data_IF_186162782939
#
_entry.id   IF_186162782939
#
_cell.length_a   1.000
_cell.length_b   1.000
_cell.length_c   1.000
_cell.angle_alpha   90.00
_cell.angle_beta   90.00
_cell.angle_gamma   90.00
#
_symmetry.space_group_name_H-M   'P 1'
#
loop_
_entity.id
_entity.type
_entity.pdbx_description
1 polymer ?
#
# COMPACT_ATOMS: atom_id res chain seq x y z
N UNK A 1 -39.35 -2.05 10.92
CA UNK A 1 -38.70 -1.59 10.12
C UNK A 1 -37.10 -1.44 10.36
N UNK A 2 -36.28 -2.77 10.37
CA UNK A 2 -34.86 -2.87 10.39
C UNK A 2 -34.18 -3.51 10.18
N UNK A 3 -35.00 -4.48 9.64
CA UNK A 3 -34.20 -5.87 8.79
C UNK A 3 -33.81 -5.56 7.56
N UNK A 4 -34.42 -4.52 6.76
CA UNK A 4 -34.01 -4.40 5.25
C UNK A 4 -32.49 -3.94 5.36
N UNK A 5 -31.78 -3.04 6.04
CA UNK A 5 -31.05 -2.63 6.04
C UNK A 5 -29.52 -3.13 6.00
N UNK A 6 -29.79 -4.70 6.93
CA UNK A 6 -28.90 -5.21 7.45
C UNK A 6 -28.33 -5.96 6.18
N UNK A 7 -29.36 -6.46 5.14
CA UNK A 7 -29.07 -7.58 3.89
C UNK A 7 -28.39 -6.38 2.85
N UNK A 8 -28.98 -5.09 2.74
CA UNK A 8 -28.59 -4.52 1.71
C UNK A 8 -26.66 -4.53 2.03
N UNK A 9 -26.65 -3.76 3.16
CA UNK A 9 -25.47 -4.15 3.53
C UNK A 9 -24.34 -5.45 2.85
N UNK A 10 -25.44 -6.78 3.22
CA UNK A 10 -24.73 -8.02 3.01
C UNK A 10 -24.14 -8.52 1.57
N UNK A 11 -25.56 -7.84 1.02
CA UNK A 11 -25.14 -7.80 -0.79
C UNK A 11 -24.02 -6.52 -1.33
N UNK A 12 -24.27 -5.74 -0.49
CA UNK A 12 -23.40 -4.80 -1.49
C UNK A 12 -21.72 -5.34 -1.49
N UNK A 13 -21.61 -5.85 -0.05
CA UNK A 13 -20.50 -6.12 0.64
C UNK A 13 -19.76 -7.68 -0.94
N UNK A 14 -20.78 -8.00 -0.82
CA UNK A 14 -21.00 -9.39 -1.96
C UNK A 14 -20.70 -9.06 -3.12
N UNK A 15 -21.28 -8.53 -3.88
CA UNK A 15 -21.58 -7.43 -4.95
C UNK A 15 -19.89 -6.93 -5.50
N UNK A 16 -19.45 -6.21 -4.42
CA UNK A 16 -17.39 -5.92 -4.08
C UNK A 16 -16.74 -6.53 -4.34
N UNK A 17 -17.06 -7.94 -3.37
CA UNK A 17 -16.41 -8.89 -3.33
C UNK A 17 -16.14 -9.96 -4.55
N UNK A 18 -17.43 -9.77 -5.26
CA UNK A 18 -17.07 -10.13 -6.34
C UNK A 18 -16.86 -9.72 -7.69
N UNK A 19 -17.17 -8.29 -7.77
CA UNK A 19 -15.95 -7.39 -8.26
C UNK A 19 -14.81 -7.74 -8.32
N UNK A 20 -14.36 -7.26 -7.06
CA UNK A 20 -13.41 -7.65 -6.69
C UNK A 20 -11.78 -8.97 -7.37
N UNK A 21 -13.18 -10.36 -7.83
CA UNK A 21 -13.11 -11.12 -7.76
C UNK A 21 -12.72 -11.40 -9.43
N UNK A 22 -13.68 -10.54 -9.92
CA UNK A 22 -12.94 -10.69 -11.66
C UNK A 22 -12.68 -9.57 -12.31
N UNK A 23 -11.71 -8.99 -11.36
CA UNK A 23 -10.67 -8.15 -11.31
C UNK A 23 -9.11 -8.99 -11.80
N UNK A 24 -9.28 -9.99 -11.03
CA UNK A 24 -8.18 -10.95 -10.38
C UNK A 24 -8.20 -11.95 -11.53
N UNK A 25 -8.34 -11.41 -13.10
CA UNK A 25 -8.22 -12.53 -14.14
C UNK A 25 -6.84 -12.35 -15.08
N UNK A 26 -6.50 -11.02 -14.90
CA UNK A 26 -5.12 -10.62 -15.60
C UNK A 26 -3.83 -10.62 -15.10
N UNK A 27 -3.29 -11.60 -13.68
CA UNK A 27 -1.66 -11.41 -13.46
C UNK A 27 -1.57 -13.08 -13.59
N UNK A 28 -0.34 -12.98 -14.50
CA UNK A 28 0.05 -14.34 -14.10
C UNK A 28 1.16 -14.31 -13.12
N UNK A 29 1.24 -13.08 -12.76
CA UNK A 29 2.19 -12.65 -11.14
C UNK A 29 1.63 -13.01 -9.53
N UNK A 30 2.77 -14.05 -9.21
CA UNK A 30 1.97 -14.88 -7.67
C UNK A 30 1.71 -13.67 -6.89
N UNK A 31 2.77 -12.41 -6.80
CA UNK A 31 2.79 -11.68 -5.65
C UNK A 31 3.75 -10.14 -6.34
N UNK A 32 3.62 -9.50 -5.42
CA UNK A 32 3.67 -7.92 -6.35
C UNK A 32 4.84 -6.92 -4.84
N UNK A 33 5.39 -6.74 -5.56
CA UNK A 33 6.27 -5.83 -4.57
C UNK A 33 5.95 -4.13 -4.49
N UNK A 34 5.69 -3.76 -3.64
CA UNK A 34 4.80 -2.70 -3.11
C UNK A 34 5.45 -1.49 -2.43
N UNK A 35 5.70 -0.39 -2.77
CA UNK A 35 5.95 0.72 -2.23
C UNK A 35 4.87 2.14 -1.84
N UNK A 36 4.96 1.95 -0.51
CA UNK A 36 4.16 2.57 0.49
C UNK A 36 4.78 4.29 0.17
N UNK A 37 3.59 5.62 -0.14
CA UNK A 37 4.23 6.72 -0.02
C UNK A 37 3.03 6.93 1.21
N UNK A 38 3.76 7.32 2.77
CA UNK A 38 2.39 8.49 3.34
C UNK A 38 3.49 8.16 4.49
N UNK A 39 2.75 9.38 5.22
CA UNK A 39 3.54 9.91 6.53
C UNK A 39 2.79 10.15 7.56
N UNK A 40 1.15 10.88 7.15
CA UNK A 40 0.07 11.05 8.40
C UNK A 40 -0.41 9.80 8.89
N UNK A 41 -1.06 10.22 9.90
CA UNK A 41 -1.89 9.15 10.63
C UNK A 41 -3.19 8.50 9.89
N UNK A 42 -3.50 8.88 8.81
CA UNK A 42 -4.71 8.22 7.85
C UNK A 42 -3.53 7.21 6.90
N UNK A 43 -2.43 7.59 6.48
CA UNK A 43 -1.31 6.61 6.04
C UNK A 43 -0.73 5.57 6.86
N UNK A 44 -0.79 5.79 8.25
CA UNK A 44 -0.47 4.97 9.06
C UNK A 44 -1.62 3.61 8.80
N UNK A 45 -2.75 4.31 9.28
CA UNK A 45 -3.95 3.07 9.20
C UNK A 45 -4.23 2.27 8.14
N UNK A 46 -3.53 2.96 7.06
CA UNK A 46 -3.60 2.59 5.84
C UNK A 46 -2.46 1.49 5.57
N UNK A 47 -1.32 1.92 6.01
CA UNK A 47 -0.48 1.05 6.00
C UNK A 47 -0.25 -0.31 7.05
N UNK A 48 -0.30 -0.22 8.12
CA UNK A 48 -0.78 -1.38 8.97
C UNK A 48 -1.94 -2.14 8.43
N UNK A 49 -3.10 -1.51 7.73
CA UNK A 49 -4.12 -3.03 7.07
C UNK A 49 -3.65 -3.58 5.52
N UNK A 50 -2.61 -2.98 5.21
CA UNK A 50 -1.64 -3.62 4.26
C UNK A 50 -1.11 -4.53 4.66
N UNK A 51 -0.05 -3.92 5.47
CA UNK A 51 1.00 -5.02 6.25
C UNK A 51 0.07 -6.53 6.46
N UNK A 52 -1.27 -5.95 7.44
CA UNK A 52 -2.05 -7.27 7.69
C UNK A 52 -2.32 -8.04 6.63
N UNK A 53 -3.02 -7.57 5.32
CA UNK A 53 -2.79 -8.34 3.84
C UNK A 53 -1.45 -9.09 3.40
N UNK A 54 -1.00 -8.24 3.63
CA UNK A 54 0.74 -9.09 2.66
C UNK A 54 0.70 -10.26 3.89
N UNK A 55 0.57 -10.43 5.05
CA UNK A 55 1.21 -11.37 5.97
C UNK A 55 -0.55 -12.30 5.55
N UNK A 56 -1.43 -12.20 5.73
CA UNK A 56 -2.23 -13.21 5.51
C UNK A 56 -2.37 -13.56 4.18
N UNK A 57 -2.60 -12.83 3.28
CA UNK A 57 -2.27 -13.44 1.83
C UNK A 57 -0.90 -13.64 0.95
N UNK A 58 -1.11 -13.77 -0.27
CA UNK A 58 -0.33 -14.48 -1.06
C UNK A 58 0.41 -13.04 -2.17
N UNK A 59 -0.49 -11.73 -1.88
CA UNK A 59 -0.46 -10.91 -3.16
C UNK A 59 0.96 -10.12 -3.43
N UNK A 60 1.11 -9.95 -1.60
CA UNK A 60 2.02 -8.83 -1.32
C UNK A 60 3.34 -9.45 -1.57
N UNK A 61 4.75 -9.56 -1.91
CA UNK A 61 5.61 -9.80 -1.43
C UNK A 61 6.70 -9.29 -0.44
N UNK A 62 6.99 -8.19 -1.15
CA UNK A 62 7.50 -6.83 -0.44
C UNK A 62 6.70 -5.53 -0.46
N UNK A 63 6.59 -5.15 0.72
CA UNK A 63 6.40 -4.04 1.08
C UNK A 63 7.32 -2.96 2.15
N UNK A 64 7.85 -1.34 1.29
CA UNK A 64 8.72 -0.73 1.67
C UNK A 64 7.80 0.69 1.84
N UNK A 65 8.26 1.10 3.02
CA UNK A 65 7.70 2.81 3.43
C UNK A 65 8.90 3.38 2.80
N UNK A 66 7.79 4.73 2.57
CA UNK A 66 8.60 6.10 1.66
C UNK A 66 8.48 6.82 3.12
N UNK A 67 9.57 7.67 3.24
CA UNK A 67 9.68 8.42 4.77
C UNK A 67 9.81 9.58 4.35
N UNK A 68 9.97 10.61 4.83
CA UNK A 68 9.88 12.18 3.95
C UNK A 68 11.15 13.07 4.91
N UNK A 69 11.63 12.60 6.27
CA UNK A 69 12.50 13.16 7.11
C UNK A 69 13.31 11.30 7.91
N UNK A 70 14.76 11.96 7.86
CA UNK A 70 15.67 11.16 8.67
C UNK A 70 15.62 11.69 10.01
N UNK A 71 14.38 12.30 10.80
CA UNK A 71 14.56 12.33 12.17
C UNK A 71 15.30 11.88 13.24
N UNK A 72 15.71 12.44 14.05
CA UNK A 72 16.10 11.40 15.51
C UNK A 72 14.72 10.80 16.17
N UNK A 73 13.73 11.81 16.06
CA UNK A 73 11.84 11.31 16.28
C UNK A 73 11.63 10.71 15.49
N UNK A 74 11.38 9.25 15.13
CA UNK A 74 11.03 8.63 14.20
C UNK A 74 9.47 8.68 14.44
N UNK A 75 8.37 9.24 13.31
CA UNK A 75 6.94 8.84 13.25
C UNK A 75 6.73 7.47 13.80
N UNK A 76 5.17 7.82 14.47
CA UNK A 76 4.89 5.94 14.52
C UNK A 76 4.74 4.92 13.03
N UNK A 77 4.66 5.58 12.20
CA UNK A 77 4.39 4.32 10.92
C UNK A 77 5.63 4.43 11.08
N UNK A 78 6.98 5.38 10.90
CA UNK A 78 8.43 4.64 11.00
C UNK A 78 8.74 3.38 11.86
N UNK A 79 8.31 3.90 13.24
CA UNK A 79 8.40 2.87 14.28
C UNK A 79 7.83 1.72 13.99
N UNK A 80 6.64 1.51 13.42
CA UNK A 80 5.75 0.45 13.41
C UNK A 80 6.65 -0.18 11.49
N UNK A 81 6.83 0.44 10.97
CA UNK A 81 8.05 -0.25 10.17
C UNK A 81 9.00 -1.39 10.70
N UNK A 82 9.54 -0.53 11.17
CA UNK A 82 10.92 -0.83 12.40
C UNK A 82 10.60 -2.57 12.71
N UNK A 83 9.56 -2.09 13.61
CA UNK A 83 9.22 -2.89 14.48
C UNK A 83 8.91 -4.57 13.64
N UNK A 84 7.99 -4.36 12.16
CA UNK A 84 8.00 -4.83 11.64
C UNK A 84 8.93 -5.39 10.24
N UNK A 85 10.23 -5.40 10.49
CA UNK A 85 11.36 -5.92 9.86
C UNK A 85 10.90 -5.11 8.04
N UNK A 86 10.43 -3.61 7.82
CA UNK A 86 9.65 -2.87 6.64
C UNK A 86 11.37 -2.40 6.59
N UNK A 87 11.80 -2.16 5.11
CA UNK A 87 12.74 -0.91 4.88
C UNK A 87 11.70 0.41 4.86
N UNK A 88 12.84 1.25 5.53
CA UNK A 88 12.28 2.23 5.16
C UNK A 88 13.10 2.93 3.88
N UNK A 89 12.27 3.76 2.90
CA UNK A 89 13.07 4.66 1.93
C UNK A 89 13.26 6.14 2.21
N UNK A 90 14.12 7.11 2.26
CA UNK A 90 13.85 8.50 2.14
C UNK A 90 13.37 9.00 0.99
N UNK A 91 12.76 9.83 1.38
CA UNK A 91 12.08 11.11 -0.12
C UNK A 91 13.33 12.23 0.06
N UNK A 92 13.49 12.57 -1.24
CA UNK A 92 12.90 11.84 -2.62
C UNK A 92 14.14 11.28 -2.35
N UNK A 93 13.14 10.06 -3.60
CA UNK A 93 13.89 8.89 -3.81
C UNK A 93 14.62 8.91 -4.75
N UNK A 94 16.00 8.38 -4.36
CA UNK A 94 17.21 8.29 -5.23
C UNK A 94 17.91 6.62 -6.28
N UNK A 95 18.39 7.25 -6.91
CA UNK A 95 18.52 5.06 -7.99
C UNK A 95 17.62 4.21 -7.82
N UNK A 96 16.40 4.31 -7.38
CA UNK A 96 15.39 3.78 -7.17
C UNK A 96 15.55 3.01 -9.25
N UNK A 97 15.57 1.37 -9.44
CA UNK A 97 15.73 1.06 -10.52
C UNK A 97 13.98 0.85 -11.17
N UNK A 98 14.36 0.54 -12.82
CA UNK A 98 12.95 0.42 -13.15
C UNK A 98 12.17 -1.06 -12.98
N UNK A 99 10.99 -1.05 -12.82
CA UNK A 99 10.57 -1.97 -12.44
C UNK A 99 11.50 -3.08 -11.04
N UNK A 100 11.80 -1.67 -10.03
CA UNK A 100 11.97 -2.24 -8.57
C UNK A 100 10.97 -2.83 -8.01
N UNK A 101 9.97 -1.88 -7.88
CA UNK A 101 8.75 -2.01 -7.85
C UNK A 101 7.75 -2.43 -8.65
N UNK A 102 6.42 -3.04 -8.33
CA UNK A 102 5.47 -3.46 -9.11
C UNK A 102 4.53 -2.13 -9.26
N UNK A 103 4.39 -1.79 -8.07
CA UNK A 103 3.36 -0.49 -7.78
C UNK A 103 3.40 0.67 -6.47
N UNK A 104 3.29 1.29 -6.91
CA UNK A 104 3.23 2.67 -5.67
C UNK A 104 1.67 2.92 -5.37
N UNK A 105 1.65 2.80 -4.07
CA UNK A 105 0.20 3.36 -3.38
C UNK A 105 0.76 4.60 -2.39
N UNK A 106 0.17 5.63 -2.75
CA UNK A 106 0.03 7.04 -2.66
C UNK A 106 -1.00 7.29 -1.55
N UNK A 107 -0.67 7.85 0.38
CA UNK A 107 -1.90 7.79 0.79
C UNK A 107 -1.25 9.26 1.82
N UNK A 108 -1.85 10.21 1.27
CA UNK A 108 -1.74 11.39 2.02
C UNK A 108 -0.27 11.89 2.39
N UNK A 109 0.83 11.91 1.53
CA UNK A 109 2.06 11.36 1.05
C UNK A 109 2.68 13.55 1.18
N UNK A 110 1.82 14.54 0.67
CA UNK A 110 1.92 15.78 0.76
C UNK A 110 3.05 16.20 -0.19
N UNK A 111 3.75 15.10 -0.39
CA UNK A 111 4.92 15.61 -1.65
C UNK A 111 4.38 15.42 -3.03
N UNK A 112 4.99 15.95 -4.35
CA UNK A 112 4.84 15.72 -5.71
C UNK A 112 5.65 15.19 -6.07
N UNK A 113 4.84 13.55 -6.87
CA UNK A 113 5.34 12.69 -7.40
C UNK A 113 6.23 13.14 -8.99
N UNK A 114 7.45 13.11 -8.87
CA UNK A 114 7.53 13.42 -10.64
C UNK A 114 7.78 12.06 -11.33
N UNK A 115 6.92 12.54 -12.80
CA UNK A 115 6.80 11.34 -13.67
C UNK A 115 7.85 10.55 -14.03
N UNK A 116 9.66 11.06 -14.19
CA UNK A 116 10.74 10.30 -13.83
C UNK A 116 10.64 9.17 -12.95
N UNK A 117 9.77 9.25 -11.93
CA UNK A 117 9.59 8.06 -10.96
C UNK A 117 8.20 7.10 -11.11
N UNK A 118 7.07 7.79 -11.41
CA UNK A 118 6.00 6.88 -11.91
C UNK A 118 6.21 6.47 -12.92
N UNK A 119 7.50 6.52 -14.37
CA UNK A 119 7.52 5.88 -15.25
C UNK A 119 8.28 4.88 -14.88
N UNK A 120 9.05 4.10 -13.69
CA UNK A 120 9.79 3.59 -13.25
C UNK A 120 8.79 2.03 -12.53
N UNK A 121 7.05 1.92 -12.57
CA UNK A 121 6.51 1.30 -11.65
C UNK A 121 6.17 0.69 -13.43
N UNK A 122 5.83 -0.68 -13.46
CA UNK A 122 5.59 -1.65 -14.72
C UNK A 122 4.14 -1.49 -14.71
N UNK A 123 3.18 -1.04 -13.47
CA UNK A 123 1.63 -1.13 -13.40
C UNK A 123 0.86 0.24 -13.13
#
# INVERSE_FOLDING_TARGET
MLFIVSNLSRAIKIIYKEKCRYLRYYSTKKSYKLLFFGSDSIAFSSFKKVNEFRKTGNVIDRLDLVITNNAKNKSEIEKYAQAENITTKLWPLQGLQAAEYDMGLIVAFGHLIKDDLLDKFPL
#
